data_IF_300368647605
#
_entry.id   IF_300368647605
#
_cell.length_a   1.000
_cell.length_b   1.000
_cell.length_c   1.000
_cell.angle_alpha   90.00
_cell.angle_beta   90.00
_cell.angle_gamma   90.00
#
_symmetry.space_group_name_H-M   'P 1'
#
loop_
_entity.id
_entity.type
_entity.pdbx_description
1 polymer ?
#
# COMPACT_ATOMS: atom_id res chain seq x y z
N UNK A 1 -3.64 1.87 -3.77
CA UNK A 1 -2.90 2.72 -4.77
C UNK A 1 -3.39 4.34 -3.68
N UNK A 2 -2.33 5.17 -4.49
CA UNK A 2 -2.59 6.51 -4.08
C UNK A 2 -2.77 7.11 -5.39
N UNK A 3 -3.98 8.28 -4.59
CA UNK A 3 -4.84 9.17 -5.56
C UNK A 3 -4.02 10.54 -5.62
N UNK A 4 -3.12 10.97 -6.43
CA UNK A 4 -2.66 12.51 -6.49
C UNK A 4 -4.01 13.75 -6.52
N UNK A 5 -4.81 13.15 -7.20
CA UNK A 5 -5.60 14.50 -7.08
C UNK A 5 -6.27 14.90 -5.47
N UNK A 6 -6.92 13.73 -4.95
CA UNK A 6 -7.48 13.83 -3.59
C UNK A 6 -6.28 13.31 -2.66
N UNK A 7 -5.11 13.00 -2.36
CA UNK A 7 -4.06 13.02 -1.68
C UNK A 7 -4.38 11.97 -0.80
N UNK A 8 -5.12 10.70 -1.38
CA UNK A 8 -6.08 9.61 -0.66
C UNK A 8 -5.22 8.42 -0.93
N UNK A 9 -5.06 7.27 0.12
CA UNK A 9 -5.34 6.03 -0.24
C UNK A 9 -6.66 5.12 -0.25
N UNK A 10 -5.81 4.85 -1.72
CA UNK A 10 -7.51 4.10 -1.71
C UNK A 10 -7.33 2.14 -2.16
N UNK A 11 -7.92 1.43 -1.53
CA UNK A 11 -8.07 -0.12 -1.75
C UNK A 11 -7.64 -0.21 -3.20
N UNK A 12 -6.85 -1.50 -4.00
CA UNK A 12 -6.75 -1.58 -5.12
C UNK A 12 -7.94 -2.68 -5.55
N UNK A 13 -8.42 -3.19 -5.01
CA UNK A 13 -9.71 -4.19 -5.18
C UNK A 13 -11.08 -3.76 -4.70
N UNK A 14 -11.16 -2.96 -3.66
CA UNK A 14 -12.68 -3.13 -3.33
C UNK A 14 -12.43 -1.11 -3.20
N UNK A 15 -11.32 -0.39 -3.97
CA UNK A 15 -11.68 1.02 -3.90
C UNK A 15 -11.97 1.92 -2.75
N UNK A 16 -12.17 1.07 -1.50
CA UNK A 16 -12.63 1.84 -0.48
C UNK A 16 -11.44 2.69 0.13
N UNK A 17 -11.69 4.07 0.62
CA UNK A 17 -10.54 5.20 0.96
C UNK A 17 -10.13 4.34 2.22
N UNK A 18 -9.14 4.61 2.46
CA UNK A 18 -7.80 4.06 3.54
C UNK A 18 -7.83 4.93 4.23
N UNK A 19 -8.43 4.83 5.39
CA UNK A 19 -8.21 6.60 6.46
C UNK A 19 -6.57 6.32 7.37
N UNK A 20 -6.41 7.56 7.20
CA UNK A 20 -5.14 7.53 8.27
C UNK A 20 -5.32 6.75 9.40
N UNK A 21 -4.06 6.35 9.73
CA UNK A 21 -4.06 4.91 11.36
C UNK A 21 -4.92 3.57 10.37
N UNK A 22 -5.16 3.40 9.40
CA UNK A 22 -6.21 2.09 9.36
C UNK A 22 -5.10 1.06 8.58
N UNK A 23 -5.39 0.12 9.27
CA UNK A 23 -4.30 -1.26 9.32
C UNK A 23 -4.59 -1.65 7.88
N UNK A 24 -3.75 -1.93 6.95
CA UNK A 24 -3.77 -1.87 5.32
C UNK A 24 -2.53 -2.65 4.98
N UNK A 25 -2.46 -3.46 3.83
CA UNK A 25 -1.49 -4.31 3.39
C UNK A 25 -0.97 -3.58 1.97
N UNK A 26 0.40 -3.27 2.11
CA UNK A 26 1.24 -2.66 1.07
C UNK A 26 2.27 -3.77 0.66
N UNK A 27 2.30 -3.75 -1.00
CA UNK A 27 3.27 -4.76 -1.59
C UNK A 27 4.54 -3.55 -1.51
N UNK A 28 5.29 -3.59 -0.52
CA UNK A 28 6.84 -2.91 -0.19
C UNK A 28 7.53 -3.55 -1.39
N UNK A 29 7.78 -3.00 -2.04
CA UNK A 29 8.60 -3.41 -3.27
C UNK A 29 10.40 -2.51 -2.82
N UNK A 30 11.22 -3.42 -1.66
CA UNK A 30 12.40 -3.15 -1.04
C UNK A 30 13.13 -4.66 -1.34
N UNK A 31 14.32 -4.81 -2.52
CA UNK A 31 15.28 -5.37 -1.69
C UNK A 31 16.22 -3.84 -1.15
N UNK A 32 16.40 -4.04 0.04
CA UNK A 32 17.13 -2.75 0.79
C UNK A 32 18.77 -1.99 -0.06
N UNK A 33 18.35 -1.13 -0.67
CA UNK A 33 20.18 -0.79 -1.34
C UNK A 33 20.87 -0.34 -0.35
N UNK A 34 21.56 -1.07 0.33
CA UNK A 34 22.60 -1.00 1.56
C UNK A 34 23.56 0.69 1.50
N UNK A 35 23.20 1.30 0.06
CA UNK A 35 24.29 2.28 0.50
C UNK A 35 23.54 3.58 -0.27
N UNK A 36 22.01 3.74 -0.16
CA UNK A 36 21.20 4.51 -0.49
C UNK A 36 20.31 5.31 1.09
N UNK A 37 20.35 6.47 1.10
CA UNK A 37 19.31 7.22 1.90
C UNK A 37 18.07 6.64 1.83
N UNK A 38 17.06 5.80 3.10
CA UNK A 38 15.90 5.60 3.03
C UNK A 38 15.30 6.73 3.25
N UNK A 39 14.44 7.06 2.25
CA UNK A 39 13.28 8.12 2.19
C UNK A 39 12.20 7.35 3.50
N UNK A 40 11.68 8.18 4.04
CA UNK A 40 10.67 7.31 4.61
C UNK A 40 9.26 6.93 4.03
N UNK A 41 9.16 6.05 5.10
CA UNK A 41 8.11 4.59 4.34
C UNK A 41 6.76 5.31 3.23
N UNK A 42 6.21 6.25 3.95
CA UNK A 42 4.65 6.77 3.12
C UNK A 42 5.40 7.48 1.82
N UNK A 43 6.17 8.46 2.03
CA UNK A 43 6.82 9.31 1.02
C UNK A 43 7.42 8.04 -0.59
N UNK A 44 7.66 6.81 0.04
CA UNK A 44 8.22 5.79 -0.67
C UNK A 44 6.95 5.63 -1.49
N UNK A 45 5.77 5.10 -0.61
CA UNK A 45 4.34 4.69 -1.20
C UNK A 45 4.00 5.54 -2.23
N UNK A 46 3.81 6.83 -1.85
CA UNK A 46 2.96 7.51 -2.84
C UNK A 46 4.01 7.50 -4.06
N UNK A 47 5.47 7.96 -4.12
CA UNK A 47 6.38 8.19 -5.15
C UNK A 47 6.31 6.96 -6.11
N UNK A 48 6.17 5.24 -5.48
CA UNK A 48 6.21 4.34 -6.35
C UNK A 48 4.24 3.75 -6.86
N UNK A 49 3.20 4.98 -6.07
CA UNK A 49 2.30 4.24 -6.40
C UNK A 49 1.78 2.83 -5.55
N UNK A 50 2.19 2.48 -4.71
CA UNK A 50 1.97 0.82 -4.36
C UNK A 50 0.60 0.46 -4.50
N UNK A 51 0.53 -1.03 -4.66
CA UNK A 51 -0.16 -1.52 -4.63
C UNK A 51 -0.78 -1.59 -2.88
N UNK A 52 -2.06 -0.87 -2.71
CA UNK A 52 -2.47 -0.97 -1.05
C UNK A 52 -3.84 -1.76 -1.45
N UNK A 53 -3.96 -2.56 -0.44
CA UNK A 53 -5.07 -3.74 -0.23
C UNK A 53 -5.80 -3.16 1.53
N UNK A 54 -7.12 -2.95 1.48
CA UNK A 54 -7.39 -2.85 2.82
C UNK A 54 -7.63 -4.71 3.39
N UNK A 55 -7.09 -4.45 4.79
CA UNK A 55 -7.13 -5.82 5.67
C UNK A 55 -8.19 -6.89 5.10
N UNK A 56 -9.66 -6.83 4.79
CA UNK A 56 -10.53 -7.55 4.34
C UNK A 56 -10.03 -8.18 3.21
N UNK A 57 -9.55 -7.64 1.62
CA UNK A 57 -9.01 -7.59 0.60
C UNK A 57 -7.86 -8.88 0.97
N UNK A 58 -6.88 -8.35 1.95
CA UNK A 58 -5.69 -9.13 2.16
C UNK A 58 -6.25 -10.36 2.74
N UNK A 59 -7.10 -10.26 3.57
CA UNK A 59 -7.39 -11.99 4.10
C UNK A 59 -7.94 -12.28 3.41
N UNK A 60 -8.76 -12.11 2.77
CA UNK A 60 -9.84 -12.66 0.87
C UNK A 60 -9.07 -13.41 0.08
N UNK A 61 -7.75 -12.82 -0.11
CA UNK A 61 -6.17 -13.27 -0.91
C UNK A 61 -5.91 -14.20 -0.35
N UNK A 62 -5.46 -14.53 0.78
CA UNK A 62 -4.80 -15.12 1.91
C UNK A 62 -5.75 -16.34 2.14
N UNK A 63 -7.04 -16.59 1.96
CA UNK A 63 -8.02 -17.71 2.49
C UNK A 63 -8.37 -18.33 1.09
N UNK A 64 -8.19 -17.86 -0.18
CA UNK A 64 -8.01 -18.70 -0.96
C UNK A 64 -7.28 -19.88 -1.41
N UNK A 65 -7.68 -21.00 -1.60
CA UNK A 65 -6.92 -22.01 -1.89
C UNK A 65 -5.91 -22.06 -3.34
N UNK A 66 -4.83 -22.40 -2.64
CA UNK A 66 -4.15 -22.02 -4.14
C UNK A 66 -4.58 -23.66 -4.92
#
# INVERSE_FOLDING_TARGET
MYDVKSKKFYCNRCKKEISTYETCWTKWQFPPKINSAQEKSLKALENQNASILCLKCANDIFSEPF
#
